data_IF_516241674061
#
_entry.id   IF_516241674061
#
_cell.length_a   1.000
_cell.length_b   1.000
_cell.length_c   1.000
_cell.angle_alpha   90.00
_cell.angle_beta   90.00
_cell.angle_gamma   90.00
#
_symmetry.space_group_name_H-M   'P 1'
#
loop_
_entity.id
_entity.type
_entity.pdbx_description
1 polymer ?
#
# COMPACT_ATOMS: atom_id res chain seq x y z
N UNK A 1 -42.37 -50.90 28.43
CA UNK A 1 -41.24 -49.95 28.44
C UNK A 1 -40.71 -49.76 27.18
N UNK A 2 -40.62 -48.86 26.28
CA UNK A 2 -40.77 -48.72 25.31
C UNK A 2 -38.78 -48.38 25.49
N UNK A 3 -38.43 -49.44 24.31
CA UNK A 3 -37.03 -49.51 24.41
C UNK A 3 -36.39 -48.84 22.97
N UNK A 4 -36.22 -47.22 23.38
CA UNK A 4 -35.44 -46.24 22.28
C UNK A 4 -34.42 -46.91 21.38
N UNK A 5 -34.44 -47.21 20.36
CA UNK A 5 -33.63 -48.01 19.55
C UNK A 5 -32.68 -46.96 18.94
N UNK A 6 -31.17 -46.33 19.68
CA UNK A 6 -30.13 -45.39 19.03
C UNK A 6 -29.98 -45.92 17.60
N UNK A 7 -30.51 -45.23 16.64
CA UNK A 7 -30.21 -45.49 15.18
C UNK A 7 -28.89 -44.99 15.52
N UNK A 8 -27.51 -45.70 15.32
CA UNK A 8 -25.79 -45.44 14.60
C UNK A 8 -26.37 -45.45 13.47
N UNK A 9 -25.56 -45.02 13.23
CA UNK A 9 -24.74 -44.97 11.60
C UNK A 9 -23.96 -46.28 11.40
N UNK A 10 -24.17 -46.66 10.04
CA UNK A 10 -23.53 -47.58 9.33
C UNK A 10 -22.40 -47.24 9.22
N UNK A 11 -21.18 -48.89 9.32
CA UNK A 11 -20.17 -47.87 8.74
C UNK A 11 -19.57 -47.70 7.60
N UNK A 12 -20.23 -47.82 6.68
CA UNK A 12 -20.32 -47.85 5.13
C UNK A 12 -20.68 -46.27 4.83
N UNK A 13 -21.76 -45.83 5.94
CA UNK A 13 -22.30 -44.10 5.50
C UNK A 13 -21.17 -43.28 6.28
N UNK A 14 -20.75 -44.04 7.11
CA UNK A 14 -19.36 -43.22 7.89
C UNK A 14 -17.81 -43.00 6.75
N UNK A 15 -17.55 -43.86 6.02
CA UNK A 15 -16.92 -44.28 5.21
C UNK A 15 -17.48 -43.27 3.76
N UNK A 16 -17.95 -43.29 3.94
CA UNK A 16 -18.61 -42.65 2.69
C UNK A 16 -18.75 -41.08 2.70
N UNK A 17 -19.59 -40.53 3.92
CA UNK A 17 -19.09 -39.31 4.78
C UNK A 17 -17.76 -38.60 4.51
N UNK A 18 -17.06 -39.79 5.09
CA UNK A 18 -15.53 -39.24 4.96
C UNK A 18 -14.53 -38.94 4.29
N UNK A 19 -15.14 -39.71 2.59
CA UNK A 19 -14.51 -39.73 1.73
C UNK A 19 -15.09 -38.53 0.68
N UNK A 20 -16.88 -37.71 0.87
CA UNK A 20 -16.99 -36.52 1.00
C UNK A 20 -16.20 -35.30 1.51
N UNK A 21 -16.37 -35.29 2.37
CA UNK A 21 -15.85 -34.12 3.50
C UNK A 21 -14.04 -33.93 2.80
N UNK A 22 -13.58 -35.67 2.81
CA UNK A 22 -11.98 -35.28 2.27
C UNK A 22 -11.64 -34.43 0.63
N UNK A 23 -12.67 -34.90 0.08
CA UNK A 23 -13.08 -34.46 -1.46
C UNK A 23 -13.53 -32.47 -1.35
N UNK A 24 -13.82 -32.17 -0.27
CA UNK A 24 -14.82 -30.69 0.01
C UNK A 24 -13.49 -30.17 0.25
N UNK A 25 -12.54 -30.94 1.62
CA UNK A 25 -11.32 -29.92 1.73
C UNK A 25 -10.12 -29.97 1.22
N UNK A 26 -10.33 -30.63 -0.11
CA UNK A 26 -9.46 -30.79 -0.91
C UNK A 26 -9.91 -29.31 -1.89
N UNK A 27 -10.68 -29.35 -2.58
CA UNK A 27 -11.30 -28.53 -3.28
C UNK A 27 -11.85 -26.99 -2.62
N UNK A 28 -11.33 -26.94 -1.59
CA UNK A 28 -11.00 -25.56 -0.45
C UNK A 28 -9.76 -25.56 -0.61
N UNK A 29 -8.82 -26.12 -0.47
CA UNK A 29 -7.39 -26.07 -0.14
C UNK A 29 -6.85 -25.67 -1.59
N UNK A 30 -7.00 -26.60 -2.50
CA UNK A 30 -7.13 -26.01 -3.80
C UNK A 30 -7.56 -24.94 -4.49
N UNK A 31 -8.47 -24.18 -4.07
CA UNK A 31 -9.11 -23.08 -4.61
C UNK A 31 -8.62 -21.71 -3.59
N UNK A 32 -8.51 -21.69 -2.80
CA UNK A 32 -7.72 -21.03 -1.40
C UNK A 32 -6.08 -20.94 -2.00
N UNK A 33 -5.37 -21.79 -2.72
CA UNK A 33 -3.94 -22.02 -3.13
C UNK A 33 -3.92 -20.95 -4.52
N UNK A 34 -4.94 -21.27 -5.32
CA UNK A 34 -4.59 -20.93 -6.48
C UNK A 34 -5.09 -19.15 -6.06
N UNK A 35 -6.23 -18.67 -5.73
CA UNK A 35 -6.47 -17.22 -5.04
C UNK A 35 -5.01 -16.63 -4.39
N UNK A 36 -4.31 -17.20 -3.58
CA UNK A 36 -3.20 -16.75 -3.04
C UNK A 36 -1.97 -16.37 -4.34
N UNK A 37 -2.44 -17.33 -4.83
CA UNK A 37 -0.92 -17.24 -6.12
C UNK A 37 -1.38 -16.02 -6.94
N UNK A 38 -2.54 -16.32 -7.39
CA UNK A 38 -3.30 -14.57 -8.21
C UNK A 38 -3.04 -13.64 -7.45
N UNK A 39 -2.99 -13.25 -6.23
CA UNK A 39 -3.47 -12.30 -5.31
C UNK A 39 -1.63 -12.00 -5.46
N UNK A 40 -0.64 -12.60 -5.82
CA UNK A 40 0.22 -12.67 -5.22
C UNK A 40 1.18 -12.34 -7.22
N UNK A 41 0.72 -12.95 -7.89
CA UNK A 41 1.17 -12.60 -9.15
C UNK A 41 0.91 -11.73 -9.94
N UNK A 42 -0.21 -10.79 -9.19
CA UNK A 42 -0.54 -9.31 -9.35
C UNK A 42 0.44 -7.90 -8.46
N UNK A 43 1.28 -8.03 -9.31
CA UNK A 43 2.46 -6.98 -8.66
C UNK A 43 1.87 -5.97 -9.22
N UNK A 44 1.93 -5.43 -10.60
CA UNK A 44 1.28 -4.48 -11.06
C UNK A 44 -0.11 -3.83 -10.14
N UNK A 45 -0.97 -4.36 -9.53
CA UNK A 45 -2.04 -4.43 -9.21
C UNK A 45 -1.33 -3.84 -7.43
N UNK A 46 -0.80 -4.18 -6.69
CA UNK A 46 -0.24 -4.16 -5.91
C UNK A 46 0.61 -2.33 -5.76
N UNK A 47 1.70 -2.75 -7.28
CA UNK A 47 2.26 -0.68 -7.40
C UNK A 47 1.17 -0.04 -8.06
N UNK A 48 -0.02 -0.49 -8.52
CA UNK A 48 -0.52 0.63 -8.88
C UNK A 48 -1.49 1.42 -7.27
N UNK A 49 -1.68 0.75 -6.15
CA UNK A 49 -2.09 0.48 -5.36
C UNK A 49 -1.97 1.68 -4.64
N UNK A 50 -0.41 1.22 -4.02
CA UNK A 50 0.92 2.31 -3.53
C UNK A 50 0.89 3.39 -4.15
N UNK A 51 0.84 3.70 -5.43
CA UNK A 51 0.52 4.69 -6.21
C UNK A 51 -0.37 5.64 -5.84
N UNK A 52 -0.86 4.97 -6.39
CA UNK A 52 -2.76 5.60 -5.57
C UNK A 52 -2.36 6.27 -4.25
N UNK A 53 -2.09 5.34 -3.29
CA UNK A 53 -2.22 5.53 -1.90
C UNK A 53 -1.04 6.80 -1.48
N UNK A 54 0.26 6.75 -2.38
CA UNK A 54 0.91 8.25 -1.97
C UNK A 54 0.63 9.54 -2.50
N UNK A 55 -0.03 9.48 -3.59
CA UNK A 55 -0.50 10.45 -4.53
C UNK A 55 -1.57 11.24 -3.26
N UNK A 56 -2.54 10.24 -2.58
CA UNK A 56 -4.06 10.71 -2.10
C UNK A 56 -3.27 11.32 -0.91
N UNK A 57 -2.32 10.97 -0.22
CA UNK A 57 -1.54 11.03 1.01
C UNK A 57 -0.84 12.59 0.55
N UNK A 58 -0.56 13.20 -0.56
CA UNK A 58 -0.27 14.26 -0.76
C UNK A 58 -1.08 15.20 -0.86
N UNK A 59 -2.02 14.88 -1.68
CA UNK A 59 -3.30 15.45 -2.17
C UNK A 59 -4.39 15.56 -0.76
N UNK A 60 -4.13 14.77 0.26
CA UNK A 60 -4.78 14.49 1.43
C UNK A 60 -5.19 16.42 1.80
N UNK A 61 -6.60 16.59 2.18
CA UNK A 61 -7.02 17.23 3.09
C UNK A 61 -6.61 17.32 4.87
N UNK A 62 -6.16 16.34 4.93
CA UNK A 62 -5.86 16.09 6.61
C UNK A 62 -4.38 16.27 6.78
N UNK A 63 -3.69 16.64 5.84
CA UNK A 63 -2.29 16.53 5.60
C UNK A 63 -1.93 18.06 5.19
N UNK A 64 -2.37 18.30 4.47
CA UNK A 64 -3.03 19.99 3.73
C UNK A 64 -1.12 20.02 3.17
N UNK A 65 -0.37 19.61 3.00
CA UNK A 65 1.46 19.61 2.41
C UNK A 65 1.30 20.93 1.63
N UNK A 66 2.58 21.56 2.05
CA UNK A 66 2.68 22.93 1.37
C UNK A 66 4.27 22.36 0.78
N UNK A 67 4.73 23.30 -0.32
CA UNK A 67 6.13 22.68 -0.56
C UNK A 67 7.14 23.93 0.41
N UNK A 68 7.79 23.53 1.23
CA UNK A 68 9.02 24.52 1.68
C UNK A 68 9.51 24.98 1.04
N UNK A 69 10.87 24.03 0.57
CA UNK A 69 12.13 23.81 -0.36
C UNK A 69 12.74 23.05 -0.39
N UNK A 70 13.90 22.59 -1.11
CA UNK A 70 14.66 21.51 -1.80
C UNK A 70 15.68 21.54 -0.52
N UNK A 71 16.28 21.00 0.02
CA UNK A 71 17.77 20.47 0.75
C UNK A 71 18.52 20.41 -0.66
N UNK A 72 19.84 20.83 0.38
CA UNK A 72 21.06 20.74 -0.42
C UNK A 72 21.43 20.00 -1.58
N UNK A 73 21.24 18.33 -0.28
CA UNK A 73 21.09 17.18 -1.26
C UNK A 73 20.21 16.72 -2.45
N UNK A 74 19.09 18.05 -2.67
CA UNK A 74 18.29 17.58 -3.82
C UNK A 74 16.58 16.70 -2.88
N UNK A 75 16.57 17.18 -1.91
CA UNK A 75 15.83 16.20 -0.75
C UNK A 75 13.97 17.54 -1.25
N UNK A 76 12.82 17.26 -1.57
CA UNK A 76 11.91 17.79 -1.49
C UNK A 76 11.57 17.93 -0.04
N UNK A 77 11.11 19.03 0.76
CA UNK A 77 11.13 19.30 1.78
C UNK A 77 9.28 19.81 1.95
N UNK A 78 8.26 19.13 2.29
CA UNK A 78 7.02 19.48 2.36
C UNK A 78 6.68 20.30 4.07
N UNK A 79 5.69 21.40 3.57
CA UNK A 79 5.46 21.40 5.40
C UNK A 79 3.78 20.87 5.38
N UNK A 80 3.73 20.26 6.94
CA UNK A 80 2.41 19.93 6.73
C UNK A 80 1.66 21.01 7.85
N UNK A 81 0.37 21.68 6.93
CA UNK A 81 -0.39 22.49 7.99
C UNK A 81 -0.75 21.95 9.21
N UNK A 82 -1.46 20.54 9.01
CA UNK A 82 -2.58 20.27 10.30
C UNK A 82 -1.05 19.78 11.82
N UNK A 83 -0.42 19.64 10.88
CA UNK A 83 0.90 18.74 12.16
C UNK A 83 1.84 19.91 12.60
N UNK A 84 1.79 20.82 11.74
CA UNK A 84 3.01 21.57 12.04
C UNK A 84 3.93 21.35 11.61
N UNK A 85 4.44 20.44 11.00
CA UNK A 85 5.66 19.58 10.96
C UNK A 85 6.03 19.38 9.37
N UNK A 86 7.60 19.85 9.48
CA UNK A 86 8.27 19.25 8.07
C UNK A 86 8.59 18.12 7.81
N UNK A 87 8.42 17.72 6.51
CA UNK A 87 8.67 15.99 6.25
C UNK A 87 9.65 16.23 5.23
N UNK A 88 10.15 15.20 5.18
CA UNK A 88 11.28 15.15 4.00
C UNK A 88 10.51 13.92 3.03
N UNK A 89 10.43 14.17 2.18
CA UNK A 89 10.20 13.12 0.53
C UNK A 89 11.07 12.03 -0.18
N UNK A 90 11.93 11.40 0.42
CA UNK A 90 12.97 10.70 -0.01
C UNK A 90 13.01 9.08 -0.30
N UNK A 91 13.60 8.85 -1.36
CA UNK A 91 13.78 7.73 -1.61
C UNK A 91 15.17 7.23 -0.08
N UNK A 92 14.63 5.94 0.62
CA UNK A 92 15.33 4.97 1.16
C UNK A 92 15.41 3.80 1.10
N UNK A 93 16.71 3.32 0.35
CA UNK A 93 17.28 2.24 -0.16
C UNK A 93 16.29 1.81 -2.03
N UNK A 94 14.74 1.09 -1.44
CA UNK A 94 13.73 0.69 -2.43
C UNK A 94 12.60 1.10 -1.90
N UNK A 95 12.43 2.26 -1.37
CA UNK A 95 11.59 2.53 -0.42
C UNK A 95 11.75 3.95 -0.57
N UNK A 96 10.21 4.38 -1.07
CA UNK A 96 9.64 5.97 -0.97
C UNK A 96 8.92 6.32 0.45
N UNK A 97 9.77 7.44 0.68
CA UNK A 97 9.17 7.54 2.44
C UNK A 97 9.15 8.98 2.86
N UNK A 98 7.75 9.35 3.38
CA UNK A 98 7.97 10.14 3.97
C UNK A 98 8.72 9.93 5.55
N UNK A 99 9.70 11.41 5.88
CA UNK A 99 10.17 11.28 6.88
C UNK A 99 10.06 12.58 7.71
N UNK A 100 9.66 13.03 9.32
CA UNK A 100 9.75 14.05 9.52
C UNK A 100 11.43 14.57 10.01
N UNK A 101 11.25 16.15 9.53
CA UNK A 101 13.05 16.64 9.47
C UNK A 101 13.40 16.26 11.10
N UNK A 102 13.30 15.91 12.09
CA UNK A 102 13.84 15.29 13.19
C UNK A 102 14.05 13.69 13.70
N UNK A 103 13.60 13.43 12.23
CA UNK A 103 13.65 12.02 12.72
C UNK A 103 12.56 11.33 13.39
N UNK A 104 11.22 12.03 13.73
CA UNK A 104 9.95 11.86 14.28
C UNK A 104 9.44 11.62 13.10
N UNK A 105 8.72 10.19 12.84
CA UNK A 105 7.29 9.74 11.80
C UNK A 105 8.50 9.17 10.92
N UNK A 106 7.72 7.87 10.20
CA UNK A 106 8.27 7.01 9.69
C UNK A 106 7.13 6.42 8.89
N UNK A 107 6.50 7.30 7.74
CA UNK A 107 5.46 6.68 6.86
C UNK A 107 5.92 6.14 5.08
N UNK A 108 5.75 4.89 5.05
CA UNK A 108 6.34 4.35 3.97
C UNK A 108 5.21 4.50 2.81
N UNK A 109 5.48 5.27 1.59
CA UNK A 109 4.23 5.69 0.62
C UNK A 109 4.31 4.58 -0.26
N UNK A 110 5.60 4.03 -0.83
CA UNK A 110 6.24 2.83 -1.85
C UNK A 110 6.72 1.96 -1.80
N UNK A 111 7.01 0.86 -2.35
CA UNK A 111 8.08 -0.52 -1.42
C UNK A 111 8.36 -0.17 -3.08
N UNK A 112 9.51 -0.92 -2.83
CA UNK A 112 10.36 -1.40 -3.95
C UNK A 112 10.44 -0.57 -5.12
N UNK A 113 10.90 0.38 -5.46
CA UNK A 113 10.91 2.00 -6.37
C UNK A 113 12.44 1.43 -6.98
N UNK A 114 12.87 1.50 -7.81
CA UNK A 114 13.64 1.86 -8.69
C UNK A 114 14.56 3.30 -8.74
N UNK A 115 13.36 4.06 -9.06
CA UNK A 115 13.82 5.43 -9.41
C UNK A 115 12.81 6.62 -8.49
N UNK A 116 12.98 7.69 -8.22
CA UNK A 116 12.14 8.84 -7.50
C UNK A 116 13.32 10.34 -8.07
N UNK A 117 11.99 10.93 -8.77
CA UNK A 117 12.74 12.69 -9.01
C UNK A 117 11.12 13.33 -9.02
N UNK A 118 11.37 14.16 -8.30
CA UNK A 118 10.28 15.35 -8.19
C UNK A 118 10.79 16.66 -9.18
N UNK A 119 9.88 16.93 -9.80
CA UNK A 119 10.15 18.90 -10.24
C UNK A 119 9.09 19.57 -9.37
N UNK A 120 9.27 21.15 -8.88
CA UNK A 120 8.60 21.75 -8.36
C UNK A 120 8.50 22.74 -9.62
N UNK A 121 6.97 23.38 -9.53
CA UNK A 121 6.87 24.36 -10.43
C UNK A 121 5.22 24.93 -10.06
N UNK A 122 5.59 25.90 -9.50
CA UNK A 122 4.38 26.68 -8.29
C UNK A 122 3.00 26.63 -9.33
N UNK A 123 1.96 26.43 -9.11
CA UNK A 123 1.52 25.54 -7.80
C UNK A 123 1.80 23.87 -8.00
N UNK A 124 2.26 23.55 -8.44
CA UNK A 124 2.08 22.07 -8.90
C UNK A 124 3.67 21.45 -8.67
N UNK A 125 3.50 20.54 -8.07
CA UNK A 125 4.82 19.15 -7.61
C UNK A 125 4.70 18.22 -8.53
N UNK A 126 5.45 18.02 -9.82
CA UNK A 126 5.44 17.02 -10.32
C UNK A 126 6.63 15.72 -10.27
N UNK A 127 5.70 14.64 -9.71
CA UNK A 127 6.62 13.46 -9.46
C UNK A 127 6.44 12.48 -10.39
N UNK A 128 7.94 11.98 -10.58
CA UNK A 128 8.02 10.28 -11.38
C UNK A 128 8.53 9.63 -10.50
N UNK A 129 7.87 8.27 -10.48
CA UNK A 129 8.16 7.02 -9.61
C UNK A 129 8.80 6.20 -10.74
N UNK A 130 9.53 5.25 -10.60
CA UNK A 130 10.17 3.68 -11.19
C UNK A 130 10.14 2.77 -10.62
N UNK A 131 9.11 2.13 -10.89
CA UNK A 131 8.82 0.77 -10.51
C UNK A 131 9.35 -0.71 -11.33
N UNK A 132 10.20 -1.08 -11.41
CA UNK A 132 10.63 -2.21 -12.51
C UNK A 132 10.38 -1.65 -13.49
N UNK A 133 9.68 -1.97 -14.11
CA UNK A 133 9.63 -2.07 -16.09
C UNK A 133 8.34 -0.64 -16.74
N UNK A 134 7.52 -0.20 -15.08
CA UNK A 134 6.64 0.79 -14.95
C UNK A 134 7.31 2.19 -14.71
N UNK A 135 6.75 3.23 -15.17
CA UNK A 135 7.19 4.42 -14.89
C UNK A 135 5.38 5.01 -14.41
N UNK A 136 5.37 5.69 -13.51
CA UNK A 136 4.62 6.74 -12.66
C UNK A 136 5.04 7.77 -13.00
N UNK A 137 3.86 8.85 -13.42
CA UNK A 137 4.06 10.01 -13.42
C UNK A 137 2.38 10.87 -12.86
N UNK A 138 2.32 11.93 -11.97
CA UNK A 138 1.56 12.72 -12.11
C UNK A 138 1.99 14.10 -11.23
N UNK A 139 1.11 15.41 -11.52
CA UNK A 139 1.33 16.73 -11.18
C UNK A 139 0.23 16.61 -9.92
N UNK A 140 1.10 17.20 -8.34
CA UNK A 140 0.06 17.14 -7.41
C UNK A 140 -0.21 18.97 -7.43
N UNK A 141 -1.48 18.76 -7.02
CA UNK A 141 -1.66 20.36 -6.82
C UNK A 141 -0.85 21.13 -5.34
N UNK A 142 0.10 21.48 -5.18
CA UNK A 142 0.77 22.08 -3.84
C UNK A 142 1.31 23.26 -4.23
N UNK A 143 0.80 24.14 -3.09
CA UNK A 143 1.43 25.88 -2.97
C UNK A 143 2.40 25.93 -2.22
N UNK A 144 3.36 27.00 -2.71
CA UNK A 144 4.42 27.36 -1.31
C UNK A 144 4.10 27.62 0.29
N UNK A 145 4.75 27.39 0.52
CA UNK A 145 4.42 27.93 2.06
C UNK A 145 4.59 29.47 1.78
N UNK A 146 3.83 30.12 2.32
CA UNK A 146 3.71 31.69 2.51
C UNK A 146 4.46 31.58 3.76
N UNK A 147 5.57 32.54 3.35
CA UNK A 147 6.65 33.41 4.19
C UNK A 147 5.66 34.26 4.79
N UNK A 148 4.54 34.08 5.86
CA UNK A 148 3.98 35.30 6.60
C UNK A 148 5.07 35.94 7.03
N UNK A 149 5.98 37.10 7.18
CA UNK A 149 6.42 37.67 8.01
C UNK A 149 5.87 37.82 9.36
#
# INVERSE_FOLDING_TARGET
MLKNRIKAFSLVEVIIALIISSLGLLLISGSVYGIHRQLNSNSGSKERIQWEKLISTLESEQMRFQWKESQNNGTPVLYCQTQHNDYLLKKNRRNLILQGINGQGFMPLMMNIDGFRYRYSEPFLEIWVKVHNHQYHRKVVMQRKSNEN
#
